data_IF_572903387660
#
_entry.id   IF_572903387660
#
_cell.length_a   1.000
_cell.length_b   1.000
_cell.length_c   1.000
_cell.angle_alpha   90.00
_cell.angle_beta   90.00
_cell.angle_gamma   90.00
#
_symmetry.space_group_name_H-M   'P 1'
#
loop_
_entity.id
_entity.type
_entity.pdbx_description
1 polymer ?
#
# COMPACT_ATOMS: atom_id res chain seq x y z
N UNK A 1 -5.36 10.55 4.64
CA UNK A 1 -4.72 10.09 5.65
C UNK A 1 -5.64 8.94 6.21
N UNK A 2 -5.43 7.70 5.66
CA UNK A 2 -5.85 6.27 6.60
C UNK A 2 -5.18 6.72 7.53
N UNK A 3 -6.01 6.98 8.94
CA UNK A 3 -4.80 6.83 10.38
C UNK A 3 -4.77 5.68 10.49
N UNK A 4 -3.43 5.03 10.42
CA UNK A 4 -2.99 4.50 11.20
C UNK A 4 -3.29 4.03 13.04
N UNK A 5 -4.07 3.05 13.20
CA UNK A 5 -4.62 3.24 14.90
C UNK A 5 -3.48 3.67 15.76
N UNK A 6 -2.42 2.99 15.43
CA UNK A 6 -1.15 3.24 16.24
C UNK A 6 -0.23 3.28 15.00
N UNK A 7 0.56 4.80 14.73
CA UNK A 7 2.19 4.88 14.39
C UNK A 7 2.40 6.25 14.60
N UNK A 8 3.36 6.24 14.71
CA UNK A 8 4.81 7.11 15.52
C UNK A 8 5.26 7.53 14.16
N UNK A 9 5.70 9.33 14.33
CA UNK A 9 6.26 9.75 13.42
C UNK A 9 7.70 10.25 14.22
N UNK A 10 7.95 9.03 13.63
CA UNK A 10 10.20 9.01 13.96
C UNK A 10 11.01 10.24 13.36
N UNK A 11 11.41 11.54 13.44
CA UNK A 11 12.14 12.41 12.86
C UNK A 11 13.49 12.19 12.99
N UNK A 12 14.22 11.66 11.81
CA UNK A 12 15.52 11.69 11.82
C UNK A 12 16.27 13.34 12.15
N UNK A 13 17.56 13.03 12.53
CA UNK A 13 18.27 13.83 12.98
C UNK A 13 19.43 13.85 11.76
N UNK A 14 19.20 15.02 10.95
CA UNK A 14 19.88 15.41 9.86
C UNK A 14 20.06 15.11 8.66
N UNK A 15 20.36 15.73 7.46
CA UNK A 15 20.20 15.45 6.38
C UNK A 15 21.26 14.62 5.23
N UNK A 16 21.72 13.91 5.26
CA UNK A 16 22.79 12.97 4.36
C UNK A 16 22.39 11.73 3.71
N UNK A 17 23.24 11.83 2.34
CA UNK A 17 23.17 10.44 1.73
C UNK A 17 22.70 9.75 2.23
N UNK A 18 21.91 9.02 1.92
CA UNK A 18 21.37 7.62 3.01
C UNK A 18 21.00 7.23 4.51
N UNK A 19 20.96 8.88 4.51
CA UNK A 19 20.77 8.95 6.33
C UNK A 19 19.67 8.36 6.40
N UNK A 20 18.51 8.74 5.97
CA UNK A 20 17.11 7.50 5.95
C UNK A 20 17.35 6.50 6.17
N UNK A 21 18.19 6.02 5.33
CA UNK A 21 18.04 4.12 5.19
C UNK A 21 18.92 3.58 6.02
N UNK A 22 19.83 4.45 6.51
CA UNK A 22 20.84 3.88 8.08
C UNK A 22 19.78 3.99 9.54
N UNK A 23 18.93 4.97 9.28
CA UNK A 23 18.37 5.58 10.09
C UNK A 23 17.01 3.93 10.57
N UNK A 24 16.75 3.67 9.15
CA UNK A 24 15.44 2.53 9.25
C UNK A 24 16.31 0.97 9.88
N UNK A 25 17.83 1.09 8.90
CA UNK A 25 18.23 -0.30 9.35
C UNK A 25 18.28 -0.28 10.87
N UNK A 26 18.79 0.81 11.57
CA UNK A 26 19.22 0.90 13.14
C UNK A 26 17.82 0.70 13.70
N UNK A 27 17.03 1.24 13.22
CA UNK A 27 15.36 0.73 14.19
C UNK A 27 14.81 -0.53 13.89
N UNK A 28 15.24 -1.35 12.44
CA UNK A 28 14.88 -2.53 12.72
C UNK A 28 15.40 -3.77 13.46
N UNK A 29 16.82 -3.05 13.59
CA UNK A 29 17.89 -4.18 14.67
C UNK A 29 17.58 -3.84 15.23
N UNK A 30 16.89 -2.59 16.36
CA UNK A 30 17.18 -2.39 18.02
C UNK A 30 15.23 -2.82 17.79
N UNK A 31 14.50 -3.23 16.97
CA UNK A 31 13.02 -3.67 17.00
C UNK A 31 13.22 -4.95 17.26
N UNK A 32 14.23 -5.82 16.07
CA UNK A 32 14.89 -7.21 16.38
C UNK A 32 14.67 -8.20 17.38
N UNK A 33 15.84 -7.31 18.38
CA UNK A 33 16.51 -7.30 19.19
C UNK A 33 15.39 -7.54 20.02
N UNK A 34 14.47 -6.82 20.56
CA UNK A 34 13.54 -6.85 21.20
C UNK A 34 12.33 -7.65 21.56
N UNK A 35 11.70 -7.91 19.85
CA UNK A 35 11.13 -8.48 19.90
C UNK A 35 11.26 -9.26 18.31
N UNK A 36 11.56 -10.83 18.87
CA UNK A 36 12.02 -11.82 17.48
C UNK A 36 10.89 -12.11 16.86
N UNK A 37 9.50 -12.33 17.43
CA UNK A 37 8.70 -12.57 16.87
C UNK A 37 8.42 -11.73 15.62
N UNK A 38 8.17 -10.43 15.94
CA UNK A 38 7.97 -9.01 14.80
C UNK A 38 8.69 -9.39 13.72
N UNK A 39 7.57 -8.97 11.89
CA UNK A 39 7.58 -9.10 10.84
C UNK A 39 7.86 -7.17 10.54
N UNK A 40 8.97 -7.16 10.04
CA UNK A 40 9.18 -5.90 9.10
C UNK A 40 9.02 -5.42 7.76
N UNK A 41 8.38 -4.44 7.71
CA UNK A 41 8.17 -4.10 5.85
C UNK A 41 8.56 -2.96 5.20
N UNK A 42 9.71 -2.64 4.46
CA UNK A 42 9.92 -1.56 4.37
C UNK A 42 9.38 -0.75 3.62
N UNK A 43 8.04 0.12 3.39
CA UNK A 43 7.63 0.42 2.20
C UNK A 43 8.44 1.23 1.05
N UNK A 44 8.96 1.06 -0.10
CA UNK A 44 10.12 1.87 -0.98
C UNK A 44 10.13 1.03 -1.85
N UNK A 45 9.72 1.89 -3.14
CA UNK A 45 10.61 1.89 -4.61
C UNK A 45 12.47 1.16 -4.48
N UNK A 46 12.89 1.60 -3.46
CA UNK A 46 14.17 1.84 -3.53
C UNK A 46 14.98 0.01 -3.29
N UNK A 47 15.57 0.11 -4.38
CA UNK A 47 16.13 -1.71 -4.02
C UNK A 47 17.32 -1.46 -3.72
N UNK A 48 18.22 -0.46 -2.81
CA UNK A 48 19.51 -0.16 -2.21
C UNK A 48 18.70 -1.36 -0.65
N UNK A 49 17.80 -0.99 -0.44
CA UNK A 49 17.10 -2.03 0.80
C UNK A 49 17.20 -3.96 0.59
N UNK A 50 17.36 -4.19 -0.56
CA UNK A 50 17.62 -5.41 -0.73
C UNK A 50 18.59 -6.29 0.05
N UNK A 51 19.72 -5.63 -0.38
CA UNK A 51 20.70 -6.38 0.86
C UNK A 51 20.45 -6.44 1.93
N UNK A 52 20.33 -5.50 2.66
CA UNK A 52 19.55 -5.24 4.40
C UNK A 52 18.53 -6.66 4.60
N UNK A 53 17.51 -6.77 3.23
CA UNK A 53 16.13 -7.87 3.67
C UNK A 53 16.66 -9.21 3.59
N UNK A 54 17.95 -9.39 2.63
CA UNK A 54 18.55 -10.76 2.60
C UNK A 54 19.41 -10.50 3.80
N UNK A 55 20.24 -10.29 4.76
CA UNK A 55 20.52 -10.00 5.41
C UNK A 55 19.85 -10.59 7.19
N UNK A 56 18.59 -9.79 7.10
CA UNK A 56 17.67 -10.29 7.75
C UNK A 56 16.41 -11.18 7.81
N UNK A 57 16.70 -11.65 6.56
CA UNK A 57 16.07 -13.25 6.61
C UNK A 57 16.90 -14.43 6.78
N UNK A 58 18.52 -14.39 6.32
CA UNK A 58 19.59 -14.93 6.95
C UNK A 58 19.37 -15.18 8.63
N UNK A 59 19.47 -13.87 9.12
CA UNK A 59 18.94 -14.03 10.60
C UNK A 59 17.96 -14.33 11.45
N UNK A 60 16.89 -15.27 10.55
CA UNK A 60 15.80 -15.49 10.73
C UNK A 60 14.59 -14.00 11.20
N UNK A 61 15.28 -12.99 11.04
CA UNK A 61 14.02 -12.05 11.07
C UNK A 61 13.07 -11.88 9.75
N UNK A 62 11.86 -11.89 10.00
CA UNK A 62 11.07 -11.63 8.99
C UNK A 62 10.76 -10.01 8.49
N UNK A 63 11.57 -10.27 7.33
CA UNK A 63 11.52 -8.88 6.59
C UNK A 63 11.53 -8.66 5.02
N UNK A 64 10.47 -7.85 4.72
CA UNK A 64 10.05 -7.73 3.12
C UNK A 64 10.41 -5.94 2.72
N UNK A 65 10.42 -6.20 1.85
CA UNK A 65 10.07 -4.87 0.91
C UNK A 65 9.01 -4.36 -0.02
N UNK A 66 8.47 -4.00 -0.01
CA UNK A 66 6.80 -3.14 -0.52
C UNK A 66 6.92 -2.13 -1.29
N UNK A 67 6.56 -2.36 -2.31
CA UNK A 67 6.44 -1.28 -3.31
C UNK A 67 5.26 0.09 -2.89
N UNK A 68 4.30 -0.47 -2.37
CA UNK A 68 3.56 0.08 -1.62
C UNK A 68 2.47 -0.48 -0.78
N UNK A 69 2.35 0.29 0.85
CA UNK A 69 1.56 0.00 1.90
C UNK A 69 0.66 -1.14 1.87
N UNK A 70 -0.20 -1.25 0.68
CA UNK A 70 -1.07 -2.72 0.25
C UNK A 70 -0.69 -3.48 -0.06
N UNK A 71 0.42 -3.87 -0.34
CA UNK A 71 0.89 -5.06 -0.50
C UNK A 71 1.24 -5.71 0.93
N UNK A 72 1.07 -5.29 1.62
CA UNK A 72 1.42 -5.77 3.18
C UNK A 72 0.01 -6.34 3.28
N UNK A 73 -0.05 -7.54 3.37
CA UNK A 73 -0.82 -8.70 3.19
C UNK A 73 -2.12 -8.48 5.10
N UNK A 74 -1.23 -7.99 5.74
CA UNK A 74 -1.40 -8.14 7.27
C UNK A 74 -2.49 -6.75 7.35
N UNK A 75 -2.58 -5.76 6.09
CA UNK A 75 -3.05 -4.45 6.20
C UNK A 75 -4.09 -4.64 5.01
N UNK A 76 -4.59 -5.41 4.66
CA UNK A 76 -4.99 -5.72 2.93
C UNK A 76 -6.87 -6.06 3.87
N UNK A 77 -7.83 -5.18 3.39
CA UNK A 77 -9.07 -4.89 3.04
C UNK A 77 -9.44 -6.59 3.48
N UNK A 78 -10.93 -6.90 4.84
CA UNK A 78 -11.38 -8.18 4.26
C UNK A 78 -12.29 -8.12 3.15
N UNK A 79 -12.27 -9.17 2.49
CA UNK A 79 -13.32 -8.89 1.54
C UNK A 79 -15.11 -9.05 2.23
N UNK A 80 -15.59 -7.75 1.74
CA UNK A 80 -16.89 -7.39 2.86
C UNK A 80 -18.31 -8.52 1.42
N UNK A 81 -18.93 -8.69 1.89
CA UNK A 81 -19.79 -9.75 0.58
C UNK A 81 -20.50 -8.79 0.27
N UNK A 82 -20.55 -8.21 -0.84
CA UNK A 82 -21.78 -7.59 -1.47
C UNK A 82 -20.62 -6.21 -2.52
N UNK A 83 -21.31 -6.55 -3.56
CA UNK A 83 -20.46 -5.37 -4.99
C UNK A 83 -20.88 -4.12 -4.28
N UNK A 84 -21.77 -3.83 -3.69
CA UNK A 84 -21.30 -1.80 -3.20
C UNK A 84 -20.87 -1.58 -2.20
N UNK A 85 -20.18 -2.73 -1.17
CA UNK A 85 -19.39 -2.65 -0.47
C UNK A 85 -17.63 -2.90 -0.50
N UNK A 86 -17.16 -3.52 -1.74
CA UNK A 86 -16.25 -3.63 -2.31
C UNK A 86 -16.04 -2.05 -3.06
N UNK A 87 -17.18 -1.49 -3.66
CA UNK A 87 -17.16 -0.31 -4.48
C UNK A 87 -16.70 0.92 -3.91
N UNK A 88 -17.12 1.05 -2.29
CA UNK A 88 -16.82 2.17 -1.35
C UNK A 88 -15.48 1.91 -0.82
N UNK A 89 -15.13 0.21 -0.57
CA UNK A 89 -13.73 0.35 -0.13
C UNK A 89 -12.42 1.00 -0.78
N UNK A 90 -12.96 0.27 -2.04
CA UNK A 90 -12.08 0.46 -3.42
C UNK A 90 -11.73 2.26 -3.75
N UNK A 91 -12.92 2.89 -3.16
CA UNK A 91 -12.90 4.58 -3.12
C UNK A 91 -12.13 4.91 -1.95
N UNK A 92 -12.59 4.58 -0.99
CA UNK A 92 -11.73 5.04 0.70
C UNK A 92 -10.06 4.66 -0.16
N UNK A 93 -10.09 3.30 -0.22
CA UNK A 93 -8.29 3.15 -0.66
C UNK A 93 -7.71 4.13 -1.55
N UNK A 94 -8.38 4.23 -2.73
CA UNK A 94 -8.11 5.27 -3.88
C UNK A 94 -7.97 7.06 -3.41
N UNK A 95 -9.44 7.05 -2.75
CA UNK A 95 -8.66 8.57 -2.00
C UNK A 95 -7.59 8.65 -1.26
N UNK A 96 -7.51 7.25 -0.45
CA UNK A 96 -6.20 7.66 0.65
C UNK A 96 -5.02 7.71 0.05
N UNK A 97 -4.97 7.40 -1.25
CA UNK A 97 -3.11 6.83 -1.75
C UNK A 97 -2.77 8.63 -2.11
N UNK A 98 -3.52 9.78 -2.36
CA UNK A 98 -2.89 11.01 -2.55
C UNK A 98 -2.39 10.93 -3.92
N UNK A 99 -0.80 11.32 -3.96
CA UNK A 99 -0.55 11.47 -5.84
C UNK A 99 -0.03 10.10 -6.13
N UNK A 100 0.25 9.21 -4.94
CA UNK A 100 0.35 7.67 -5.65
C UNK A 100 -1.06 6.94 -6.54
N UNK A 101 -1.57 7.76 -6.63
CA UNK A 101 -3.03 7.19 -7.34
C UNK A 101 -2.83 6.36 -8.79
N UNK A 102 -2.86 5.56 -9.07
CA UNK A 102 -2.26 4.89 -10.33
C UNK A 102 -3.30 5.28 -11.43
N UNK A 103 -2.50 5.78 -12.10
CA UNK A 103 -2.69 7.19 -13.91
C UNK A 103 -2.62 6.11 -14.31
N UNK A 104 -2.84 4.86 -14.72
CA UNK A 104 -3.08 3.73 -16.15
C UNK A 104 -3.86 2.55 -15.84
N UNK A 105 -4.76 2.51 -16.83
CA UNK A 105 -5.70 1.25 -16.42
C UNK A 105 -5.04 -0.14 -15.51
N UNK A 106 -3.93 -0.21 -16.93
CA UNK A 106 -3.57 -1.72 -15.77
C UNK A 106 -3.09 -1.41 -14.46
N UNK A 107 -2.12 -0.45 -14.63
CA UNK A 107 -2.19 0.03 -12.88
C UNK A 107 -3.21 -0.52 -12.22
N UNK A 108 -4.40 0.33 -12.41
CA UNK A 108 -5.36 0.47 -11.32
C UNK A 108 -5.87 -0.88 -11.03
N UNK A 109 -6.31 -2.09 -12.41
CA UNK A 109 -6.76 -3.37 -12.17
C UNK A 109 -6.07 -3.91 -11.39
N UNK A 110 -4.16 -4.05 -11.17
CA UNK A 110 -3.56 -4.55 -10.87
C UNK A 110 -3.33 -4.04 -8.89
N UNK A 111 -4.14 -3.00 -8.90
CA UNK A 111 -3.86 -1.91 -7.43
C UNK A 111 -5.22 -2.38 -7.13
N UNK A 112 -6.45 -2.86 -7.58
CA UNK A 112 -7.52 -3.20 -7.28
C UNK A 112 -7.58 -4.88 -7.14
N UNK A 113 -6.96 -5.56 -7.60
CA UNK A 113 -7.20 -7.23 -7.66
C UNK A 113 -5.83 -7.10 -6.51
N UNK A 114 -5.26 -6.46 -5.88
CA UNK A 114 -4.04 -6.64 -4.76
C UNK A 114 -4.70 -6.39 -3.77
N UNK A 115 -5.81 -5.80 -3.19
CA UNK A 115 -6.57 -4.53 -2.46
C UNK A 115 -6.90 -5.90 -1.16
N UNK A 116 -7.46 -6.65 -1.25
CA UNK A 116 -8.65 -7.96 -0.91
C UNK A 116 -7.50 -8.88 -0.43
N UNK A 117 -7.76 -9.54 0.41
CA UNK A 117 -6.37 -10.41 1.34
C UNK A 117 -6.96 -11.79 0.83
N UNK A 118 -8.01 -12.02 -0.53
CA UNK A 118 -8.41 -13.20 -0.63
C UNK A 118 -7.82 -12.94 -2.37
N UNK A 119 -7.47 -11.29 -2.59
CA UNK A 119 -7.42 -11.19 -4.30
C UNK A 119 -9.01 -11.04 -4.73
N UNK A 120 -9.30 -10.67 -5.77
CA UNK A 120 -10.04 -10.41 -6.50
C UNK A 120 -9.78 -10.91 -8.27
N UNK A 121 -11.14 -11.64 -8.79
CA UNK A 121 -10.64 -12.44 -9.90
C UNK A 121 -10.61 -10.87 -10.74
N UNK A 122 -9.95 -11.62 -11.92
CA UNK A 122 -9.73 -10.51 -13.35
C UNK A 122 -11.59 -9.76 -13.85
N UNK A 123 -12.19 -10.32 -13.94
CA UNK A 123 -14.05 -10.57 -14.00
C UNK A 123 -14.26 -9.51 -13.01
N UNK A 124 -14.04 -9.95 -11.48
CA UNK A 124 -14.76 -9.06 -10.73
C UNK A 124 -13.81 -7.84 -10.48
N UNK A 125 -12.69 -7.40 -10.77
CA UNK A 125 -11.69 -6.24 -10.98
C UNK A 125 -12.27 -5.40 -12.22
N UNK A 126 -13.06 -5.66 -13.41
CA UNK A 126 -13.43 -5.14 -14.83
C UNK A 126 -14.92 -4.81 -14.18
N UNK A 127 -15.85 -5.77 -13.04
CA UNK A 127 -17.13 -5.78 -12.20
C UNK A 127 -16.70 -4.55 -11.60
N UNK A 128 -16.05 -3.89 -11.06
CA UNK A 128 -15.44 -3.03 -9.98
C UNK A 128 -15.37 -1.63 -10.44
N UNK A 129 -14.13 -1.82 -11.90
CA UNK A 129 -13.84 -0.79 -12.76
C UNK A 129 -14.99 -0.38 -13.06
N UNK A 130 -15.95 -0.90 -13.76
CA UNK A 130 -17.22 -0.61 -14.47
C UNK A 130 -17.97 0.57 -13.86
N UNK A 131 -18.28 -0.16 -12.40
CA UNK A 131 -19.18 0.74 -11.32
C UNK A 131 -18.62 1.53 -10.99
N UNK A 132 -17.20 2.04 -10.81
CA UNK A 132 -16.50 3.17 -10.62
C UNK A 132 -16.61 4.71 -11.61
N UNK A 133 -16.66 3.80 -12.76
CA UNK A 133 -17.02 4.61 -13.76
C UNK A 133 -18.72 5.06 -14.02
N UNK A 134 -18.99 3.92 -13.94
CA UNK A 134 -20.79 4.20 -13.87
C UNK A 134 -20.94 5.07 -12.65
N UNK A 135 -20.20 5.29 -11.04
CA UNK A 135 -21.08 6.04 -9.90
C UNK A 135 -20.13 7.15 -10.07
N UNK A 136 -19.25 7.52 -11.53
CA UNK A 136 -18.06 8.82 -11.86
C UNK A 136 -17.33 9.12 -11.25
N UNK A 137 -16.77 8.19 -10.28
CA UNK A 137 -15.89 8.33 -9.41
C UNK A 137 -14.11 8.25 -10.58
N UNK A 138 -14.29 7.49 -11.21
CA UNK A 138 -13.16 7.51 -12.14
C UNK A 138 -13.87 8.07 -13.80
N UNK A 139 -12.55 8.56 -14.32
CA UNK A 139 -12.87 8.26 -15.70
C UNK A 139 -12.06 8.07 -16.63
N UNK A 140 -12.03 6.71 -17.70
CA UNK A 140 -11.22 6.09 -18.35
C UNK A 140 -10.97 6.58 -19.61
N UNK A 141 -9.70 7.59 -20.25
CA UNK A 141 -9.42 7.77 -21.17
C UNK A 141 -8.31 7.11 -22.33
N UNK A 142 -8.83 6.10 -23.01
CA UNK A 142 -7.50 4.94 -23.74
C UNK A 142 -6.90 4.23 -22.46
N UNK A 143 -5.84 4.39 -21.85
CA UNK A 143 -5.26 3.89 -20.41
C UNK A 143 -4.88 4.32 -19.53
N UNK A 144 -5.70 5.99 -19.71
CA UNK A 144 -5.41 6.89 -19.11
C UNK A 144 -6.51 7.37 -18.01
N UNK A 145 -6.26 6.92 -16.55
CA UNK A 145 -6.97 7.02 -15.45
C UNK A 145 -7.53 8.07 -14.94
N UNK A 146 -8.31 9.32 -15.00
CA UNK A 146 -8.67 10.49 -13.90
C UNK A 146 -9.83 10.42 -13.07
N UNK A 147 -9.52 11.09 -11.51
CA UNK A 147 -9.79 10.60 -10.39
C UNK A 147 -10.91 11.89 -10.20
N UNK A 148 -11.98 11.48 -9.77
CA UNK A 148 -13.48 12.60 -9.34
C UNK A 148 -13.60 12.06 -7.73
N UNK A 149 -12.60 11.46 -7.01
CA UNK A 149 -12.98 10.78 -5.79
C UNK A 149 -13.16 12.65 -4.70
N UNK A 150 -14.44 12.95 -4.22
CA UNK A 150 -14.24 14.32 -3.57
C UNK A 150 -14.39 13.93 -2.46
N UNK A 151 -13.44 14.38 -1.53
CA UNK A 151 -13.04 14.69 -0.44
C UNK A 151 -14.23 14.81 0.61
N UNK A 152 -14.92 14.05 0.78
CA UNK A 152 -16.00 13.93 2.03
C UNK A 152 -15.75 15.31 2.61
N UNK A 153 -16.18 16.45 2.93
CA UNK A 153 -15.60 17.35 3.60
C UNK A 153 -16.24 17.11 4.98
N UNK A 154 -15.40 16.27 6.33
CA UNK A 154 -15.77 16.80 7.44
C UNK A 154 -15.82 17.96 7.97
#
# INVERSE_FOLDING_TARGET
>A
MQSLKAAEYVRISGNGHNALDFHIAYMIGRLAEREPDASFHIVSKDRGFDPLITYLKASNIKASRVGDLFEIRALRLPKTVGDDGIVDDVVKNLAGRGSSKPRKLRTLASTIGSLFKDGLSDDEVQSVIAQLQAKGHIVVNQEKVSYNLRKRRS
#
